data_IF_623470581462
#
_entry.id   IF_623470581462
#
_cell.length_a   1.000
_cell.length_b   1.000
_cell.length_c   1.000
_cell.angle_alpha   90.00
_cell.angle_beta   90.00
_cell.angle_gamma   90.00
#
_symmetry.space_group_name_H-M   'P 1'
#
loop_
_entity.id
_entity.type
_entity.pdbx_description
1 polymer ?
#
# COMPACT_ATOMS: atom_id res chain seq x y z
N UNK A 1 -8.50 15.43 33.38
CA UNK A 1 -9.10 14.69 32.59
C UNK A 1 -10.10 14.94 31.34
N UNK A 2 -10.99 16.03 31.81
CA UNK A 2 -11.53 16.31 30.39
C UNK A 2 -10.77 17.39 29.10
N UNK A 3 -9.70 18.01 29.89
CA UNK A 3 -8.83 18.78 29.19
C UNK A 3 -7.98 17.88 28.33
N UNK A 4 -7.78 16.66 28.66
CA UNK A 4 -7.20 15.70 27.71
C UNK A 4 -7.93 15.02 26.62
N UNK A 5 -9.52 14.87 26.87
CA UNK A 5 -10.53 14.15 26.19
C UNK A 5 -10.60 15.20 25.34
N UNK A 6 -10.89 16.68 25.64
CA UNK A 6 -11.28 17.71 24.88
C UNK A 6 -10.03 17.95 23.57
N UNK A 7 -8.78 17.77 24.38
CA UNK A 7 -7.40 17.57 23.47
C UNK A 7 -7.66 16.65 21.90
N UNK A 8 -8.19 15.52 23.06
CA UNK A 8 -7.80 14.02 21.77
C UNK A 8 -9.06 14.29 20.79
N UNK A 9 -10.31 15.03 21.32
CA UNK A 9 -11.66 15.08 20.33
C UNK A 9 -11.44 16.27 19.10
N UNK A 10 -10.84 17.97 19.41
CA UNK A 10 -10.29 18.72 18.92
C UNK A 10 -9.81 18.09 18.05
N UNK A 11 -8.54 17.23 18.21
CA UNK A 11 -7.23 17.13 17.75
C UNK A 11 -7.92 15.99 15.69
N UNK A 12 -8.65 15.17 16.81
CA UNK A 12 -9.39 14.02 15.90
C UNK A 12 -10.83 15.27 15.22
N UNK A 13 -11.02 15.66 15.31
CA UNK A 13 -11.95 16.23 14.29
C UNK A 13 -11.00 17.45 13.47
N UNK A 14 -10.24 17.80 14.08
CA UNK A 14 -8.84 18.90 12.89
C UNK A 14 -8.56 18.01 11.77
N UNK A 15 -8.04 16.76 11.98
CA UNK A 15 -7.92 15.89 11.04
C UNK A 15 -8.63 15.93 9.95
N UNK A 16 -9.76 15.46 10.93
CA UNK A 16 -10.84 15.04 9.92
C UNK A 16 -11.66 15.96 8.96
N UNK A 17 -11.86 17.13 9.32
CA UNK A 17 -11.78 18.43 8.71
C UNK A 17 -10.56 18.51 7.54
N UNK A 18 -9.51 18.38 8.10
CA UNK A 18 -8.38 18.75 6.85
C UNK A 18 -8.28 17.60 5.91
N UNK A 19 -9.28 16.57 6.01
CA UNK A 19 -8.92 15.96 5.15
C UNK A 19 -10.20 15.54 4.13
N UNK A 20 -11.43 16.07 4.75
CA UNK A 20 -12.72 16.96 4.30
C UNK A 20 -12.04 17.54 3.37
N UNK A 21 -11.47 18.85 3.59
CA UNK A 21 -11.06 20.16 2.83
C UNK A 21 -10.12 19.92 1.80
N UNK A 22 -9.35 18.74 2.13
CA UNK A 22 -8.28 17.95 1.19
C UNK A 22 -8.79 17.96 -0.18
N UNK A 23 -10.04 16.85 0.18
CA UNK A 23 -10.86 16.19 -1.14
C UNK A 23 -11.62 17.00 -1.56
N UNK A 24 -12.20 18.34 -1.23
CA UNK A 24 -13.52 18.73 -1.35
C UNK A 24 -13.15 19.63 -2.48
N UNK A 25 -11.92 20.56 -2.27
CA UNK A 25 -10.98 21.12 -2.78
C UNK A 25 -10.12 20.62 -4.13
N UNK A 26 -10.33 19.21 -4.01
CA UNK A 26 -9.47 18.39 -4.94
C UNK A 26 -10.21 18.31 -6.60
N UNK A 27 -9.20 19.08 -7.57
CA UNK A 27 -9.43 18.74 -8.71
C UNK A 27 -9.94 17.48 -9.25
N UNK A 28 -10.83 17.25 -10.19
CA UNK A 28 -11.49 16.03 -10.69
C UNK A 28 -10.61 14.95 -11.11
N UNK A 29 -9.12 15.46 -11.55
CA UNK A 29 -8.29 14.47 -11.90
C UNK A 29 -7.30 13.77 -10.86
N UNK A 30 -7.29 15.02 -10.06
CA UNK A 30 -6.61 14.33 -8.48
C UNK A 30 -7.48 13.27 -7.90
N UNK A 31 -8.75 13.66 -7.35
CA UNK A 31 -9.60 12.39 -7.06
C UNK A 31 -9.39 11.41 -7.45
N UNK A 32 -9.60 11.47 -9.26
CA UNK A 32 -9.83 9.93 -9.57
C UNK A 32 -7.83 9.04 -9.01
N UNK A 33 -7.04 9.80 -9.76
CA UNK A 33 -5.62 9.60 -9.10
C UNK A 33 -5.58 9.09 -7.82
N UNK A 34 -6.14 9.97 -6.66
CA UNK A 34 -6.52 9.42 -5.59
C UNK A 34 -7.12 8.23 -5.11
N UNK A 35 -8.31 7.86 -5.76
CA UNK A 35 -8.55 6.82 -5.71
C UNK A 35 -7.53 5.73 -6.25
N UNK A 36 -7.09 5.95 -7.50
CA UNK A 36 -6.19 4.53 -7.93
C UNK A 36 -4.93 4.47 -7.25
N UNK A 37 -4.62 5.56 -6.45
CA UNK A 37 -3.55 5.35 -5.37
C UNK A 37 -4.43 4.22 -4.04
N UNK A 38 -5.42 5.24 -3.58
CA UNK A 38 -6.04 3.97 -2.53
C UNK A 38 -5.70 2.50 -2.93
N UNK A 39 -6.57 2.49 -4.06
CA UNK A 39 -7.01 0.67 -4.91
C UNK A 39 -5.41 0.23 -4.56
N UNK A 40 -4.37 0.73 -4.72
CA UNK A 40 -3.37 0.40 -4.79
C UNK A 40 -2.57 -0.03 -3.58
N UNK A 41 -3.02 1.08 -2.60
CA UNK A 41 -2.57 0.87 -1.22
C UNK A 41 -3.55 -0.32 -0.46
N UNK A 42 -4.58 -0.83 -0.96
CA UNK A 42 -5.47 -1.87 -0.34
C UNK A 42 -4.84 -3.43 -0.92
N UNK A 43 -4.42 -3.28 -2.26
CA UNK A 43 -3.83 -4.60 -2.76
C UNK A 43 -2.30 -5.01 -2.20
N UNK A 44 -1.45 -3.82 -1.62
CA UNK A 44 -0.19 -3.55 -0.98
C UNK A 44 -0.38 -4.37 0.17
N UNK A 45 -1.56 -3.80 1.05
CA UNK A 45 -1.30 -4.02 2.26
C UNK A 45 -2.22 -5.29 2.18
N UNK A 46 -2.81 -5.64 1.43
CA UNK A 46 -3.48 -7.17 1.31
C UNK A 46 -2.42 -8.40 1.47
N UNK A 47 -1.52 -8.19 0.72
CA UNK A 47 -0.29 -9.03 0.95
C UNK A 47 -0.03 -9.22 2.37
N UNK A 48 0.13 -8.77 3.26
CA UNK A 48 0.52 -8.70 4.85
C UNK A 48 -0.97 -9.80 5.02
N UNK A 49 -2.06 -9.79 4.89
CA UNK A 49 -3.40 -10.56 5.40
C UNK A 49 -3.16 -11.83 4.70
N UNK A 50 -2.61 -11.69 3.60
CA UNK A 50 -2.62 -13.69 2.79
C UNK A 50 -1.46 -13.65 3.23
N UNK A 51 -0.50 -13.18 3.40
CA UNK A 51 0.94 -14.13 4.22
C UNK A 51 0.41 -14.51 5.45
N UNK A 52 -0.16 -13.19 6.47
CA UNK A 52 -0.57 -13.92 7.83
C UNK A 52 -1.08 -15.09 7.76
N UNK A 53 -2.89 -15.35 7.14
CA UNK A 53 -3.46 -16.25 7.06
C UNK A 53 -2.76 -17.39 6.39
N UNK A 54 -2.02 -17.26 5.92
CA UNK A 54 -1.12 -18.24 5.01
C UNK A 54 -0.34 -19.07 6.22
N UNK A 55 0.62 -18.36 7.22
CA UNK A 55 1.45 -18.79 7.89
C UNK A 55 0.43 -19.33 8.86
N UNK A 56 -0.77 -18.85 9.16
CA UNK A 56 -1.31 -19.49 10.31
C UNK A 56 -1.79 -21.09 9.98
N UNK A 57 -2.28 -21.13 9.03
CA UNK A 57 -2.57 -22.86 7.98
C UNK A 57 -1.71 -23.02 8.44
N UNK A 58 -0.19 -22.98 8.19
CA UNK A 58 1.01 -23.74 8.36
C UNK A 58 1.51 -24.21 10.08
N UNK A 59 1.21 -23.26 10.48
CA UNK A 59 1.61 -23.02 12.01
C UNK A 59 3.15 -23.05 11.68
N UNK A 60 3.49 -21.82 10.93
CA UNK A 60 5.13 -20.87 10.56
C UNK A 60 5.25 -19.85 9.35
N UNK A 61 5.85 -19.04 10.32
CA UNK A 61 5.96 -17.86 9.12
C UNK A 61 6.68 -18.24 7.54
N UNK A 62 5.47 -18.32 6.83
CA UNK A 62 5.52 -18.81 4.96
C UNK A 62 5.19 -17.13 4.32
N UNK A 63 5.78 -17.10 3.34
CA UNK A 63 5.43 -15.71 2.08
C UNK A 63 5.06 -16.61 1.13
N UNK A 64 3.47 -17.00 0.79
CA UNK A 64 3.21 -17.56 -0.29
C UNK A 64 3.12 -16.48 -1.84
N UNK A 65 3.65 -17.09 -2.68
CA UNK A 65 3.57 -16.67 -4.59
C UNK A 65 2.63 -15.39 -4.50
N UNK A 66 1.70 -15.18 -3.86
CA UNK A 66 0.22 -14.69 -4.44
C UNK A 66 1.31 -12.87 -3.19
N UNK A 67 1.57 -13.30 -2.43
CA UNK A 67 2.47 -11.62 -1.78
C UNK A 67 2.98 -11.13 -2.51
N UNK A 68 4.37 -11.55 -3.27
CA UNK A 68 4.65 -11.30 -4.47
C UNK A 68 4.57 -10.45 -5.45
N UNK A 69 3.00 -11.23 -5.95
CA UNK A 69 2.25 -10.98 -7.07
C UNK A 69 1.25 -9.48 -6.43
N UNK A 70 1.10 -9.57 -5.50
CA UNK A 70 0.13 -8.45 -4.49
C UNK A 70 0.94 -7.70 -4.57
N UNK A 71 2.69 -7.40 -4.50
CA UNK A 71 3.21 -6.37 -4.08
C UNK A 71 3.80 -5.94 -5.00
N UNK A 72 3.52 -6.66 -6.28
CA UNK A 72 3.96 -5.76 -7.67
C UNK A 72 3.01 -5.16 -8.00
N UNK A 73 1.80 -5.99 -8.12
CA UNK A 73 0.74 -4.94 -8.75
C UNK A 73 0.55 -3.87 -7.86
N UNK A 74 0.38 -3.72 -6.33
CA UNK A 74 -0.54 -2.57 -5.68
C UNK A 74 0.96 -1.47 -5.74
N UNK A 75 2.36 -2.30 -5.68
CA UNK A 75 3.29 -1.17 -5.66
C UNK A 75 3.48 -0.50 -6.63
N UNK A 76 3.58 -1.36 -7.70
CA UNK A 76 3.46 -0.32 -9.46
C UNK A 76 2.20 0.69 -9.60
N UNK A 77 1.11 0.22 -8.55
CA UNK A 77 0.10 1.33 -8.57
C UNK A 77 0.19 2.83 -7.80
N UNK A 78 0.88 2.05 -6.73
CA UNK A 78 1.09 3.33 -5.40
C UNK A 78 2.16 4.19 -6.62
N UNK A 79 3.33 3.52 -7.12
CA UNK A 79 4.37 4.24 -7.91
C UNK A 79 4.03 5.03 -8.46
N UNK A 80 2.79 4.54 -9.63
CA UNK A 80 2.49 5.48 -10.54
C UNK A 80 1.35 6.44 -9.80
N UNK A 81 0.83 6.51 -8.87
CA UNK A 81 0.24 7.69 -7.69
C UNK A 81 1.23 8.73 -7.36
N UNK A 82 2.19 8.34 -7.17
CA UNK A 82 3.51 8.92 -6.22
C UNK A 82 4.49 9.95 -7.83
N UNK A 83 4.45 9.38 -8.54
CA UNK A 83 5.09 10.12 -9.95
C UNK A 83 3.96 10.98 -10.14
N UNK A 84 2.36 10.55 -9.92
CA UNK A 84 1.64 11.47 -10.50
C UNK A 84 1.64 13.30 -9.62
N UNK A 85 1.80 12.37 -8.22
CA UNK A 85 1.77 13.63 -6.92
C UNK A 85 3.29 14.06 -7.21
N UNK A 86 4.49 13.73 -7.92
CA UNK A 86 6.17 13.86 -7.45
C UNK A 86 6.30 13.90 -6.38
N UNK A 87 5.82 13.16 -5.70
CA UNK A 87 5.93 12.43 -4.07
C UNK A 87 7.67 11.72 -3.51
N UNK A 88 8.64 12.03 -3.66
CA UNK A 88 10.36 11.37 -3.52
C UNK A 88 9.93 10.35 -2.39
N UNK A 89 8.82 10.34 -1.63
CA UNK A 89 9.10 9.44 -0.50
C UNK A 89 8.37 8.43 -1.02
N UNK A 90 7.09 8.50 -1.46
CA UNK A 90 6.48 7.17 -2.24
C UNK A 90 7.07 6.71 -3.53
N UNK A 91 8.05 7.38 -4.25
CA UNK A 91 9.05 6.85 -5.31
C UNK A 91 9.92 6.16 -5.18
N UNK A 92 10.69 6.94 -3.96
CA UNK A 92 11.99 6.25 -3.55
C UNK A 92 11.54 4.91 -2.57
N UNK A 93 10.40 4.56 -1.76
CA UNK A 93 9.89 3.61 -1.36
C UNK A 93 9.49 2.81 -2.77
N UNK A 94 8.89 2.70 -3.55
CA UNK A 94 8.69 1.67 -4.55
C UNK A 94 9.16 1.24 -5.30
N UNK A 95 10.87 2.03 -5.75
CA UNK A 95 11.35 1.99 -6.65
C UNK A 95 11.98 0.37 -6.77
N UNK A 96 12.42 0.87 -5.28
CA UNK A 96 13.67 -0.90 -4.94
C UNK A 96 12.57 -1.86 -4.89
N UNK A 97 11.88 -1.66 -4.60
CA UNK A 97 10.19 -2.58 -3.59
C UNK A 97 9.98 -3.33 -5.22
N UNK A 98 9.58 -2.53 -6.17
CA UNK A 98 9.08 -3.42 -7.83
C UNK A 98 10.22 -4.36 -8.31
N UNK A 99 11.82 -3.36 -8.24
CA UNK A 99 12.88 -4.32 -8.51
C UNK A 99 13.26 -5.68 -7.95
N UNK A 100 12.76 -5.74 -6.35
CA UNK A 100 12.98 -7.23 -5.65
C UNK A 100 11.88 -7.87 -5.79
N UNK A 101 10.32 -7.45 -5.88
CA UNK A 101 9.34 -8.02 -6.40
C UNK A 101 9.26 -9.15 -7.65
N UNK A 102 10.16 -8.51 -8.42
CA UNK A 102 10.03 -9.37 -9.71
C UNK A 102 11.07 -10.00 -9.61
N UNK A 103 12.43 -9.51 -9.10
CA UNK A 103 13.43 -10.85 -9.06
C UNK A 103 12.45 -12.05 -8.22
N UNK A 104 12.20 -11.49 -7.24
CA UNK A 104 11.52 -12.90 -6.39
C UNK A 104 10.57 -13.52 -7.41
N UNK A 105 9.73 -13.26 -7.86
CA UNK A 105 8.84 -14.20 -9.03
C UNK A 105 9.74 -14.36 -10.26
N UNK A 106 10.79 -13.67 -11.09
CA UNK A 106 11.13 -14.73 -11.56
C UNK A 106 12.09 -15.79 -10.76
N UNK A 107 12.65 -15.63 -9.53
CA UNK A 107 13.44 -16.82 -9.01
C UNK A 107 12.39 -18.09 -9.07
N UNK A 108 11.06 -17.66 -8.15
CA UNK A 108 9.93 -18.96 -7.74
C UNK A 108 9.86 -19.29 -9.06
N UNK A 109 9.45 -19.19 -10.43
CA UNK A 109 9.54 -19.41 -12.01
C UNK A 109 10.49 -19.90 -12.23
N UNK A 110 11.65 -19.70 -12.13
CA UNK A 110 12.87 -20.72 -12.34
C UNK A 110 12.95 -21.58 -12.01
N UNK A 111 12.63 -21.58 -10.44
CA UNK A 111 13.16 -22.84 -9.43
C UNK A 111 11.98 -23.62 -9.70
N UNK A 112 10.51 -23.52 -10.04
CA UNK A 112 9.14 -24.05 -10.00
C UNK A 112 9.60 -24.83 -11.48
N UNK A 113 10.40 -24.53 -12.78
CA UNK A 113 10.37 -24.99 -14.27
C UNK A 113 11.60 -26.30 -14.45
N UNK A 114 12.37 -25.92 -13.08
CA UNK A 114 13.29 -27.04 -12.32
C UNK A 114 12.81 -28.38 -12.42
N UNK A 115 11.81 -28.28 -11.57
CA UNK A 115 10.79 -29.65 -11.10
C UNK A 115 9.86 -29.84 -11.95
#
# INVERSE_FOLDING_TARGET
MQIVNDGIGTYFSHIINALNAYIIGMPSIDLIWLAIGLLGQCLFMARFIVQWIHSEKHGKSLIPISFWYLSLIGGLVVLAYGLHKLDPVIILGQLPGTVVYTRNLMLIKRSQSKY
#
